data_IF_995883124323
#
_entry.id   IF_995883124323
#
_cell.length_a   1.000
_cell.length_b   1.000
_cell.length_c   1.000
_cell.angle_alpha   90.00
_cell.angle_beta   90.00
_cell.angle_gamma   90.00
#
_symmetry.space_group_name_H-M   'P 1'
#
loop_
_entity.id
_entity.type
_entity.pdbx_description
1 polymer ?
#
# COMPACT_ATOMS: atom_id res chain seq x y z
N UNK A 1 10.99 7.93 -29.93
CA UNK A 1 9.93 8.20 -30.12
C UNK A 1 9.16 6.56 -29.57
N UNK A 2 8.15 6.59 -28.45
CA UNK A 2 7.88 5.42 -28.14
C UNK A 2 6.30 5.42 -28.00
N UNK A 3 6.14 4.56 -29.48
CA UNK A 3 4.59 3.94 -29.43
C UNK A 3 3.45 3.84 -28.61
N UNK A 4 2.49 4.58 -27.95
CA UNK A 4 1.71 4.15 -27.09
C UNK A 4 0.47 3.27 -27.96
N UNK A 5 0.51 2.12 -27.58
CA UNK A 5 -0.21 1.23 -27.36
C UNK A 5 -1.89 1.54 -27.11
N UNK A 6 -2.72 1.51 -27.79
CA UNK A 6 -4.05 2.24 -27.56
C UNK A 6 -4.71 -0.13 -27.30
N UNK A 7 -4.74 0.28 -25.26
CA UNK A 7 -5.53 -0.18 -25.05
C UNK A 7 -5.79 0.54 -23.96
N UNK A 8 -7.07 1.11 -23.24
CA UNK A 8 -7.37 1.56 -22.16
C UNK A 8 -6.23 1.54 -21.10
N UNK A 9 -5.27 1.40 -20.97
CA UNK A 9 -4.56 1.36 -19.77
C UNK A 9 -4.91 0.37 -18.66
N UNK A 10 -5.55 -0.97 -18.80
CA UNK A 10 -5.95 -1.78 -17.86
C UNK A 10 -5.30 -3.06 -17.58
N UNK A 11 -3.83 -3.28 -17.92
CA UNK A 11 -3.18 -4.42 -18.07
C UNK A 11 -3.68 -5.33 -16.96
N UNK A 12 -4.50 -4.92 -15.66
CA UNK A 12 -5.13 -5.61 -14.36
C UNK A 12 -6.48 -5.14 -13.75
N UNK A 13 -6.88 -4.42 -14.60
CA UNK A 13 -8.80 -4.31 -14.64
C UNK A 13 -9.07 -3.60 -12.85
N UNK A 14 -8.09 -3.71 -12.08
CA UNK A 14 -8.53 -2.55 -11.03
C UNK A 14 -8.40 -1.18 -10.58
N UNK A 15 -8.64 -0.59 -9.32
CA UNK A 15 -8.94 1.12 -9.16
C UNK A 15 -7.21 1.05 -9.26
N UNK A 16 -6.85 2.40 -10.04
CA UNK A 16 -5.45 2.28 -9.47
C UNK A 16 -4.96 4.04 -9.24
N UNK A 17 -4.57 3.70 -8.30
CA UNK A 17 -4.68 4.86 -7.30
C UNK A 17 -3.74 6.15 -7.87
N UNK A 18 -2.46 5.62 -9.03
CA UNK A 18 -2.05 6.44 -9.66
C UNK A 18 -2.98 6.97 -11.03
N UNK A 19 -3.78 6.38 -11.24
CA UNK A 19 -4.56 6.45 -12.68
C UNK A 19 -5.32 7.59 -12.07
N UNK A 20 -5.89 8.22 -10.72
CA UNK A 20 -6.60 8.41 -10.49
C UNK A 20 -5.80 10.65 -10.57
N UNK A 21 -4.82 10.45 -9.78
CA UNK A 21 -3.38 11.33 -9.45
C UNK A 21 -3.14 11.68 -10.75
N UNK A 22 -2.74 10.66 -12.14
CA UNK A 22 -2.52 11.25 -13.50
C UNK A 22 -3.35 11.92 -14.10
N UNK A 23 -5.28 11.69 -14.11
CA UNK A 23 -6.34 12.38 -14.19
C UNK A 23 -6.62 13.46 -13.78
N UNK A 24 -6.06 13.62 -12.85
CA UNK A 24 -6.59 15.35 -12.38
C UNK A 24 -5.49 16.56 -12.67
N UNK A 25 -4.13 15.31 -12.34
CA UNK A 25 -3.29 16.90 -12.49
C UNK A 25 -1.41 16.71 -12.69
N UNK A 26 -1.18 15.20 -13.92
CA UNK A 26 -0.41 14.43 -14.07
C UNK A 26 0.79 14.55 -12.89
N UNK A 27 2.06 14.66 -13.29
CA UNK A 27 3.31 14.18 -12.77
C UNK A 27 3.18 14.73 -10.89
N UNK A 28 2.89 16.27 -10.70
CA UNK A 28 2.94 17.15 -9.90
C UNK A 28 2.27 16.63 -8.88
N UNK A 29 1.15 16.28 -9.29
CA UNK A 29 0.18 15.97 -8.48
C UNK A 29 0.05 14.53 -7.64
N UNK A 30 0.57 13.48 -8.62
CA UNK A 30 0.87 12.11 -8.05
C UNK A 30 2.11 12.13 -6.98
N UNK A 31 3.22 13.17 -7.13
CA UNK A 31 4.32 13.25 -6.66
C UNK A 31 3.68 14.01 -4.57
N UNK A 32 3.09 14.81 -5.12
CA UNK A 32 2.38 15.63 -3.84
C UNK A 32 1.41 14.46 -2.77
N UNK A 33 0.77 13.59 -3.79
CA UNK A 33 -0.17 12.38 -2.75
C UNK A 33 0.80 11.42 -2.20
N UNK A 34 2.11 11.14 -3.13
CA UNK A 34 2.77 10.62 -2.30
C UNK A 34 3.95 11.16 -1.03
N UNK A 35 4.38 12.43 -1.51
CA UNK A 35 4.59 12.71 0.16
C UNK A 35 3.30 12.88 0.95
N UNK A 36 2.64 13.21 0.53
CA UNK A 36 1.21 13.54 1.68
C UNK A 36 0.87 12.00 2.48
N UNK A 37 0.95 10.85 1.47
CA UNK A 37 0.77 9.59 1.84
C UNK A 37 2.17 8.69 2.95
N UNK A 38 3.27 9.82 2.23
CA UNK A 38 4.49 9.04 3.40
C UNK A 38 4.22 10.30 4.69
N UNK A 39 3.94 11.02 4.59
CA UNK A 39 3.50 12.19 5.81
C UNK A 39 2.86 11.30 6.70
N UNK A 40 1.60 10.69 6.07
CA UNK A 40 0.54 10.11 7.38
C UNK A 40 1.01 8.87 7.56
N UNK A 41 1.76 8.24 6.97
CA UNK A 41 2.35 6.84 7.73
C UNK A 41 3.64 7.67 8.77
N UNK A 42 3.74 8.25 8.81
CA UNK A 42 5.06 8.49 9.74
C UNK A 42 4.50 9.58 10.94
N UNK A 43 3.51 10.08 10.36
CA UNK A 43 2.79 10.56 11.84
C UNK A 43 1.63 9.40 12.81
N UNK A 44 2.19 8.45 12.20
CA UNK A 44 1.38 7.32 13.06
C UNK A 44 2.19 7.15 14.19
N UNK A 45 3.31 7.31 13.98
CA UNK A 45 4.08 7.30 15.23
C UNK A 45 5.11 6.28 15.78
N UNK A 46 4.65 4.78 14.73
CA UNK A 46 5.28 3.37 15.04
C UNK A 46 6.20 3.42 15.12
N UNK A 47 6.78 3.03 16.28
CA UNK A 47 8.02 2.47 16.22
C UNK A 47 8.79 1.70 15.30
N UNK A 48 9.89 2.26 15.04
CA UNK A 48 10.86 1.57 14.03
C UNK A 48 10.06 1.93 12.34
N UNK A 49 9.00 2.39 12.45
CA UNK A 49 8.02 2.66 11.15
C UNK A 49 8.84 3.64 10.65
N UNK A 50 9.85 3.93 9.41
CA UNK A 50 10.25 5.32 8.89
C UNK A 50 9.85 5.10 7.32
N UNK A 51 9.08 6.01 6.69
CA UNK A 51 8.67 5.99 5.47
C UNK A 51 9.17 7.24 5.36
N UNK A 52 10.29 6.38 3.81
CA UNK A 52 11.49 7.39 3.27
C UNK A 52 10.91 7.59 1.77
N UNK A 53 10.19 6.35 1.11
CA UNK A 53 9.40 6.47 0.13
C UNK A 53 8.19 5.55 -0.79
N UNK A 54 7.43 5.85 -1.63
CA UNK A 54 6.29 4.75 -1.51
C UNK A 54 6.62 4.30 -3.17
N UNK A 55 5.94 3.03 -2.96
CA UNK A 55 5.86 2.26 -4.58
C UNK A 55 4.29 1.68 -4.55
N UNK A 56 4.00 1.44 -6.41
CA UNK A 56 2.58 1.09 -6.77
C UNK A 56 3.10 -0.46 -6.50
N UNK A 57 1.83 -1.07 -5.65
CA UNK A 57 1.83 -2.38 -5.61
C UNK A 57 1.29 -2.88 -6.33
N UNK A 58 0.75 -4.26 -6.83
CA UNK A 58 -0.15 -4.62 -7.34
C UNK A 58 -0.23 -5.55 -6.05
N UNK A 59 -1.84 -5.61 -5.80
CA UNK A 59 -2.66 -6.43 -4.82
C UNK A 59 -2.08 -7.80 -4.46
N UNK A 60 -2.01 -8.67 -5.64
CA UNK A 60 -2.07 -9.98 -5.92
C UNK A 60 -0.35 -10.10 -4.85
N UNK A 61 0.27 -9.27 -5.20
CA UNK A 61 1.91 -9.47 -4.12
C UNK A 61 1.43 -9.47 -2.84
N UNK A 62 0.65 -8.32 -2.15
CA UNK A 62 0.31 -7.73 -1.37
C UNK A 62 -0.58 -7.94 -0.45
N UNK A 63 -1.39 -8.72 -0.65
CA UNK A 63 -3.15 -8.99 -0.60
C UNK A 63 -2.90 -10.42 0.73
N UNK A 64 -2.30 -9.78 1.38
CA UNK A 64 -2.03 -10.79 2.56
C UNK A 64 -3.63 -11.51 3.42
N UNK A 65 -3.71 -12.34 3.86
CA UNK A 65 -4.85 -12.98 4.68
C UNK A 65 -4.73 -13.01 6.05
N UNK A 66 -5.11 -12.06 6.88
CA UNK A 66 -4.86 -11.74 8.34
C UNK A 66 -5.83 -12.95 9.14
N UNK A 67 -5.20 -13.40 10.03
CA UNK A 67 -6.31 -14.34 11.32
C UNK A 67 -6.35 -13.23 12.21
N UNK A 68 -7.64 -13.53 12.61
CA UNK A 68 -8.50 -12.40 13.78
C UNK A 68 -8.10 -13.48 14.94
N UNK A 69 -8.25 -12.53 16.38
CA UNK A 69 -9.38 -13.58 17.59
C UNK A 69 -10.09 -13.79 17.66
N UNK A 70 -10.91 -13.84 16.86
CA UNK A 70 -12.27 -14.34 16.69
C UNK A 70 -11.98 -15.74 15.75
N UNK A 71 -10.74 -16.45 15.40
CA UNK A 71 -10.85 -17.51 14.56
C UNK A 71 -10.84 -17.70 13.27
N UNK A 72 -11.80 -15.88 12.71
CA UNK A 72 -11.90 -16.07 11.20
C UNK A 72 -10.25 -15.29 10.20
N UNK A 73 -10.32 -15.18 9.15
CA UNK A 73 -9.25 -14.53 8.37
C UNK A 73 -9.86 -13.54 7.62
N UNK A 74 -9.25 -12.69 7.34
CA UNK A 74 -9.88 -11.80 6.12
C UNK A 74 -8.66 -11.20 5.36
N UNK A 75 -8.93 -10.53 3.85
CA UNK A 75 -7.98 -9.49 3.14
C UNK A 75 -8.32 -8.68 3.02
N UNK A 76 -8.13 -7.13 3.58
CA UNK A 76 -8.55 -6.36 3.25
C UNK A 76 -8.16 -5.28 1.80
N UNK A 77 -7.49 -5.97 0.57
CA UNK A 77 -7.15 -5.66 -0.34
C UNK A 77 -7.51 -6.43 -1.69
N UNK A 78 -7.99 -6.01 -2.49
CA UNK A 78 -8.15 -6.73 -4.03
C UNK A 78 -7.27 -6.83 -4.61
N UNK A 79 -6.42 -8.22 -5.54
CA UNK A 79 -5.32 -8.62 -6.30
C UNK A 79 -5.48 -7.77 -7.33
N UNK A 80 -6.48 -7.19 -7.83
CA UNK A 80 -6.37 -6.64 -9.05
C UNK A 80 -5.77 -4.92 -9.27
N UNK A 81 -5.88 -4.71 -8.01
CA UNK A 81 -5.82 -3.04 -7.85
C UNK A 81 -4.42 -3.23 -7.79
N UNK A 82 -3.76 -1.53 -7.73
CA UNK A 82 -2.49 -1.35 -7.40
C UNK A 82 -2.81 -0.55 -6.04
N UNK A 83 -1.90 -0.54 -5.50
CA UNK A 83 -2.22 0.63 -3.76
C UNK A 83 -0.22 1.09 -3.59
N UNK A 84 -0.32 2.29 -3.04
CA UNK A 84 1.06 2.25 -2.53
C UNK A 84 0.92 2.02 -1.39
N UNK A 85 2.75 1.38 -1.77
CA UNK A 85 3.01 1.01 -0.55
C UNK A 85 4.41 0.56 0.04
N UNK A 86 5.00 0.11 0.67
CA UNK A 86 6.39 -0.54 0.79
C UNK A 86 6.30 -1.24 2.49
N UNK A 87 7.72 -1.94 1.84
CA UNK A 87 8.50 -3.10 3.27
C UNK A 87 9.52 -2.09 3.72
N UNK A 88 9.15 -2.24 5.14
CA UNK A 88 10.15 -1.49 6.13
C UNK A 88 11.04 -2.64 7.10
N UNK A 89 11.89 -3.09 7.16
CA UNK A 89 12.73 -3.39 7.61
C UNK A 89 12.72 -3.16 9.38
N UNK A 90 12.87 -3.98 10.44
CA UNK A 90 12.60 -3.77 12.07
C UNK A 90 14.26 -4.06 12.52
N UNK A 91 14.81 -3.08 12.89
CA UNK A 91 16.13 -3.63 13.35
C UNK A 91 16.29 -4.60 14.25
N UNK A 92 17.39 -5.42 13.89
CA UNK A 92 17.59 -6.66 14.61
C UNK A 92 15.96 -7.46 15.05
N UNK A 93 15.16 -7.80 13.94
CA UNK A 93 14.25 -8.22 13.82
C UNK A 93 14.41 -9.08 12.72
N UNK A 94 13.80 -10.24 12.43
CA UNK A 94 13.32 -11.17 11.47
C UNK A 94 12.14 -10.61 10.93
N UNK A 95 11.45 -10.47 11.48
CA UNK A 95 10.16 -9.64 10.80
C UNK A 95 10.23 -8.16 10.30
N UNK A 96 9.12 -7.76 9.45
CA UNK A 96 8.91 -6.34 8.65
C UNK A 96 8.06 -5.67 8.78
N UNK A 97 7.78 -4.12 8.68
CA UNK A 97 6.54 -3.31 8.23
C UNK A 97 6.24 -3.69 6.58
N UNK A 98 4.83 -4.41 6.58
CA UNK A 98 4.24 -3.78 5.32
C UNK A 98 3.11 -2.66 5.74
N UNK A 99 3.64 -1.63 4.38
CA UNK A 99 2.74 -0.65 4.71
C UNK A 99 1.44 -0.85 2.96
N UNK A 100 0.94 -0.57 3.37
CA UNK A 100 -0.33 -0.42 2.13
C UNK A 100 -1.86 0.36 1.93
N UNK A 101 -1.64 0.82 0.80
CA UNK A 101 -2.81 2.88 0.84
C UNK A 101 -3.41 2.47 -0.26
N UNK A 102 -4.35 2.85 -0.22
CA UNK A 102 -5.38 3.49 -1.22
C UNK A 102 -6.39 5.10 -0.82
N UNK A 103 -7.34 5.38 -1.43
CA UNK A 103 -7.73 6.78 -1.39
C UNK A 103 -8.88 6.85 -0.69
N UNK A 104 -9.03 5.56 0.25
CA UNK A 104 -9.50 4.93 1.88
C UNK A 104 -9.15 4.92 2.60
N UNK A 105 -8.61 3.47 2.83
CA UNK A 105 -7.89 3.19 3.82
C UNK A 105 -6.18 3.06 3.98
N UNK A 106 -5.85 2.99 5.55
CA UNK A 106 -4.24 2.97 5.05
C UNK A 106 -4.41 1.40 6.24
N UNK A 107 -3.31 0.23 5.65
CA UNK A 107 -2.70 -0.31 6.70
C UNK A 107 -1.42 -0.53 6.59
N UNK A 108 -1.35 -0.79 7.49
CA UNK A 108 0.00 -1.46 8.14
C UNK A 108 0.19 -2.34 8.97
N UNK A 109 0.97 -3.62 8.26
CA UNK A 109 1.19 -4.99 9.06
C UNK A 109 2.69 -5.36 9.60
N UNK A 110 2.96 -6.51 10.44
CA UNK A 110 3.91 -6.81 10.47
C UNK A 110 3.79 -8.06 10.19
N UNK A 111 4.93 -8.61 9.21
CA UNK A 111 4.57 -10.08 8.76
C UNK A 111 6.40 -11.02 8.82
N UNK A 112 6.61 -11.65 8.86
CA UNK A 112 7.80 -12.65 8.51
C UNK A 112 8.10 -13.14 7.18
N UNK A 113 9.10 -13.78 6.91
CA UNK A 113 9.70 -14.02 5.56
C UNK A 113 8.35 -14.31 4.44
N UNK A 114 8.71 -13.37 3.47
CA UNK A 114 7.77 -13.89 2.33
C UNK A 114 6.57 -13.63 3.16
N UNK A 115 6.08 -12.39 3.44
CA UNK A 115 4.44 -12.43 4.48
C UNK A 115 4.26 -13.29 5.05
N UNK A 116 4.87 -14.38 5.72
CA UNK A 116 4.11 -15.49 6.37
C UNK A 116 3.73 -14.80 8.29
N UNK A 117 2.92 -15.27 8.67
CA UNK A 117 2.34 -14.66 9.98
C UNK A 117 2.07 -13.44 10.10
N UNK A 118 1.18 -12.79 9.29
CA UNK A 118 0.95 -11.63 8.92
C UNK A 118 -0.02 -11.09 10.25
N UNK A 119 0.32 -9.74 10.97
CA UNK A 119 -0.30 -9.61 12.20
C UNK A 119 -0.68 -8.14 11.80
N UNK A 120 -1.67 -7.48 11.78
CA UNK A 120 -2.43 -6.36 11.86
C UNK A 120 -1.69 -5.01 12.88
N UNK A 121 -1.03 -4.65 12.99
CA UNK A 121 -1.26 -3.08 13.26
C UNK A 121 -1.99 -2.32 13.96
N UNK A 122 -2.28 -1.80 12.49
CA UNK A 122 -3.15 -0.52 12.02
C UNK A 122 -4.40 -0.90 10.61
N UNK A 123 -5.50 -0.72 11.23
CA UNK A 123 -6.12 -0.91 9.54
C UNK A 123 -7.14 0.44 10.40
N UNK A 124 -7.20 1.56 9.58
CA UNK A 124 -8.19 2.92 10.12
C UNK A 124 -8.48 3.62 8.28
N UNK A 125 -9.50 4.15 8.64
CA UNK A 125 -10.22 5.15 7.32
C UNK A 125 -9.39 6.15 7.44
N UNK A 126 -8.76 6.42 6.08
CA UNK A 126 -8.62 7.91 5.15
C UNK A 126 -9.30 8.80 5.75
N UNK A 127 -9.01 10.27 6.11
CA UNK A 127 -10.12 11.35 6.07
C UNK A 127 -9.45 12.44 5.41
N UNK A 128 -9.78 13.12 4.27
CA UNK A 128 -9.00 14.38 3.51
C UNK A 128 -10.28 15.44 3.81
#
# INVERSE_FOLDING_TARGET
>A
MWRLYNSAGHPFGGTYVAAECIKKGGFEEFQREKAAVIGEFNALGIEHLEIKDLNLLNGFFVNLEYPLGNGQSVKFLEDRNVYWGNQIEIPENDRCYGIVTDAEYMLVCEYGCNGADPEIILYKKRFH
#
